data_IF_746480439157
#
_entry.id   IF_746480439157
#
_cell.length_a   1.000
_cell.length_b   1.000
_cell.length_c   1.000
_cell.angle_alpha   90.00
_cell.angle_beta   90.00
_cell.angle_gamma   90.00
#
_symmetry.space_group_name_H-M   'P 1'
#
loop_
_entity.id
_entity.type
_entity.pdbx_description
1 polymer ?
#
# COMPACT_ATOMS: atom_id res chain seq x y z
N UNK A 1 13.64 5.23 13.68
CA UNK A 1 12.67 5.62 12.95
C UNK A 1 11.65 6.63 13.17
N UNK A 2 11.37 7.91 12.35
CA UNK A 2 10.64 8.44 12.69
C UNK A 2 9.42 8.00 11.83
N UNK A 3 7.97 7.78 12.41
CA UNK A 3 6.89 7.59 11.97
C UNK A 3 5.83 8.15 11.05
N UNK A 4 6.63 9.67 11.77
CA UNK A 4 5.43 10.60 11.18
C UNK A 4 6.07 11.30 10.02
N UNK A 5 5.31 10.95 8.77
CA UNK A 5 5.18 11.81 7.97
C UNK A 5 4.22 12.69 7.26
N UNK A 6 4.38 13.91 6.93
CA UNK A 6 3.19 14.87 6.76
C UNK A 6 3.07 14.91 5.26
N UNK A 7 1.62 14.89 4.90
CA UNK A 7 1.39 14.73 3.72
C UNK A 7 2.22 15.59 2.71
N UNK A 8 3.00 16.47 2.21
CA UNK A 8 3.94 17.35 1.49
C UNK A 8 5.45 16.34 1.96
N UNK A 9 5.49 15.46 2.40
CA UNK A 9 6.72 14.53 2.56
C UNK A 9 6.38 13.64 1.23
N UNK A 10 5.28 13.69 0.81
CA UNK A 10 4.99 12.24 0.01
C UNK A 10 4.66 12.24 -1.32
N UNK A 11 3.66 13.83 -1.01
CA UNK A 11 3.04 14.36 -2.06
C UNK A 11 3.00 15.74 -2.42
N UNK A 12 3.14 16.17 -3.45
CA UNK A 12 2.67 17.90 -4.02
C UNK A 12 1.66 18.44 -3.64
N UNK A 13 1.96 18.95 -2.48
CA UNK A 13 0.62 19.54 -1.87
C UNK A 13 -0.03 20.54 -2.23
N UNK A 14 1.04 21.12 -3.13
CA UNK A 14 0.14 22.47 -4.24
C UNK A 14 -0.43 21.67 -5.19
N UNK A 15 0.29 20.57 -5.84
CA UNK A 15 -0.97 20.08 -7.22
C UNK A 15 -2.01 19.53 -6.43
N UNK A 16 -1.85 18.98 -5.68
CA UNK A 16 -3.01 18.47 -4.73
C UNK A 16 -4.68 19.12 -4.63
N UNK A 17 -3.78 20.55 -4.11
CA UNK A 17 -4.94 21.34 -3.76
C UNK A 17 -5.86 22.08 -4.93
N UNK A 18 -4.74 22.26 -6.15
CA UNK A 18 -5.37 22.81 -7.65
C UNK A 18 -5.70 22.27 -8.33
N UNK A 19 -5.68 20.93 -7.82
CA UNK A 19 -5.78 19.68 -8.63
C UNK A 19 -8.09 19.17 -8.35
N UNK A 20 -7.90 19.96 -6.92
CA UNK A 20 -9.44 19.50 -6.64
C UNK A 20 -10.06 20.84 -6.52
N UNK A 21 -9.94 22.01 -6.52
CA UNK A 21 -10.18 23.31 -6.23
C UNK A 21 -12.04 23.70 -7.18
N UNK A 22 -12.00 22.75 -8.36
CA UNK A 22 -13.46 23.24 -9.13
C UNK A 22 -14.25 22.04 -8.33
N UNK A 23 -14.00 21.19 -7.36
CA UNK A 23 -14.76 20.07 -6.97
C UNK A 23 -14.72 20.31 -5.40
N UNK A 24 -13.91 20.52 -4.28
CA UNK A 24 -13.39 21.40 -2.88
C UNK A 24 -12.53 22.28 -2.70
N UNK A 25 -13.04 23.64 -1.83
CA UNK A 25 -11.54 24.34 -1.00
C UNK A 25 -11.27 23.42 -0.12
N UNK A 26 -10.05 23.45 -0.68
CA UNK A 26 -8.77 22.94 0.23
C UNK A 26 -7.84 23.96 0.85
N UNK A 27 -7.80 24.23 2.19
CA UNK A 27 -6.98 25.33 3.07
C UNK A 27 -6.34 24.21 4.16
N UNK A 28 -4.88 25.08 3.83
CA UNK A 28 -3.66 24.13 5.10
C UNK A 28 -3.97 24.01 6.23
N UNK A 29 -4.37 25.76 6.95
CA UNK A 29 -4.49 25.50 8.30
C UNK A 29 -6.22 25.88 7.97
N UNK A 30 -6.99 25.70 9.70
CA UNK A 30 -8.18 25.86 9.94
C UNK A 30 -8.24 27.68 9.85
N UNK A 31 -8.88 28.54 9.25
CA UNK A 31 -9.02 29.66 9.64
C UNK A 31 -9.14 30.52 10.54
N UNK A 32 -8.58 31.65 11.28
CA UNK A 32 -8.21 31.71 12.73
C UNK A 32 -9.56 32.43 13.40
N UNK A 33 -10.46 32.68 12.44
CA UNK A 33 -12.19 33.23 12.69
C UNK A 33 -12.70 31.85 13.08
N UNK A 34 -12.45 30.61 12.69
CA UNK A 34 -13.07 28.92 13.42
C UNK A 34 -12.68 28.39 14.45
N UNK A 35 -11.43 29.17 14.76
CA UNK A 35 -10.46 28.58 15.98
C UNK A 35 -11.60 27.77 17.29
N UNK A 36 -12.28 29.48 17.35
CA UNK A 36 -12.89 29.03 18.61
C UNK A 36 -14.51 28.55 18.62
N UNK A 37 -15.00 28.88 17.12
CA UNK A 37 -15.97 27.62 16.49
C UNK A 37 -16.18 26.37 17.60
N UNK A 38 -17.33 26.06 18.56
CA UNK A 38 -18.05 24.58 18.45
C UNK A 38 -17.63 23.78 17.45
N UNK A 39 -16.95 22.68 17.83
CA UNK A 39 -16.71 21.73 16.90
C UNK A 39 -17.49 20.33 16.78
N UNK A 40 -18.45 19.57 16.00
CA UNK A 40 -18.70 18.44 15.90
C UNK A 40 -17.33 17.53 16.14
N UNK A 41 -17.14 16.64 16.72
CA UNK A 41 -16.33 15.57 16.40
C UNK A 41 -17.20 13.94 15.97
N UNK A 42 -16.65 13.64 14.54
CA UNK A 42 -16.93 12.58 13.76
C UNK A 42 -16.01 11.37 13.81
N UNK A 43 -16.18 9.91 13.38
CA UNK A 43 -15.57 9.04 12.88
C UNK A 43 -16.55 8.92 11.76
N UNK A 44 -15.54 8.67 10.38
CA UNK A 44 -15.82 8.03 9.18
C UNK A 44 -16.75 6.62 9.35
N UNK A 45 -17.83 6.41 8.60
CA UNK A 45 -18.40 5.08 8.79
C UNK A 45 -17.79 3.95 7.96
N UNK A 46 -17.20 3.09 7.80
CA UNK A 46 -16.92 2.38 6.93
C UNK A 46 -18.02 1.80 6.01
N UNK A 47 -18.14 2.00 4.93
CA UNK A 47 -18.94 1.64 4.00
C UNK A 47 -20.33 2.44 4.52
N UNK A 48 -20.04 3.88 4.90
CA UNK A 48 -21.37 4.84 4.55
C UNK A 48 -21.52 4.93 3.00
N UNK A 49 -22.87 4.82 3.32
CA UNK A 49 -23.63 5.36 1.96
C UNK A 49 -24.14 6.40 1.71
N UNK A 50 -25.44 6.94 1.47
CA UNK A 50 -25.74 8.69 1.20
C UNK A 50 -26.67 9.23 2.69
N UNK A 51 -27.15 8.13 3.04
CA UNK A 51 -27.57 8.81 4.20
C UNK A 51 -26.79 8.81 5.64
N UNK A 52 -25.15 8.52 5.44
CA UNK A 52 -23.66 9.08 6.00
C UNK A 52 -23.52 11.02 5.79
N UNK A 53 -23.76 11.06 4.83
CA UNK A 53 -23.53 12.47 4.03
C UNK A 53 -25.10 13.47 4.16
N UNK A 54 -26.01 13.15 4.36
CA UNK A 54 -27.24 13.60 5.19
C UNK A 54 -27.02 13.90 6.74
N UNK A 55 -26.46 12.40 7.28
CA UNK A 55 -26.03 13.52 8.71
C UNK A 55 -25.14 14.10 8.91
N UNK A 56 -23.86 14.15 7.41
CA UNK A 56 -23.12 15.27 8.03
C UNK A 56 -23.37 16.34 7.55
N UNK A 57 -24.38 17.12 6.76
CA UNK A 57 -25.13 18.06 6.18
C UNK A 57 -25.56 18.62 7.31
N UNK A 58 -26.50 17.74 8.50
CA UNK A 58 -26.76 17.85 9.46
C UNK A 58 -25.70 18.71 10.65
N UNK A 59 -24.67 18.26 10.84
CA UNK A 59 -24.10 18.75 11.47
C UNK A 59 -23.54 19.25 11.09
N UNK A 60 -22.94 19.91 9.90
CA UNK A 60 -22.72 20.87 9.36
C UNK A 60 -23.30 22.02 9.61
N UNK A 61 -24.59 22.22 9.62
CA UNK A 61 -25.54 23.51 10.15
C UNK A 61 -25.30 23.63 11.41
N UNK A 62 -24.89 23.03 12.38
CA UNK A 62 -25.25 22.87 13.93
C UNK A 62 -23.83 23.54 14.34
N UNK A 63 -22.68 23.25 13.77
CA UNK A 63 -21.12 23.30 14.48
C UNK A 63 -20.27 24.07 13.15
N UNK A 64 -20.54 24.60 11.87
CA UNK A 64 -19.69 25.13 10.79
C UNK A 64 -18.42 24.09 10.66
N UNK A 65 -17.69 23.61 11.60
CA UNK A 65 -16.07 22.81 11.79
C UNK A 65 -16.67 21.44 12.08
N UNK A 66 -16.69 20.91 11.48
CA UNK A 66 -16.42 19.26 11.73
C UNK A 66 -14.66 18.32 12.02
N UNK A 67 -14.84 18.11 13.09
CA UNK A 67 -13.12 17.25 13.12
C UNK A 67 -13.19 15.79 13.00
N UNK A 68 -12.82 15.02 11.83
CA UNK A 68 -12.74 14.01 11.63
C UNK A 68 -11.78 13.36 12.16
N UNK A 69 -12.56 12.43 13.15
CA UNK A 69 -11.16 11.64 13.97
C UNK A 69 -11.22 10.40 13.30
N UNK A 70 -9.78 10.40 12.34
CA UNK A 70 -9.93 9.00 11.53
C UNK A 70 -10.28 8.79 10.13
N UNK A 71 -9.19 8.83 9.16
CA UNK A 71 -9.47 9.36 7.82
C UNK A 71 -9.56 8.25 7.02
N UNK A 72 -9.27 6.91 7.80
CA UNK A 72 -9.24 4.93 7.03
C UNK A 72 -10.03 4.41 6.98
N UNK A 73 -11.48 5.41 7.01
CA UNK A 73 -12.36 4.00 6.72
C UNK A 73 -12.81 4.26 5.70
N UNK A 74 -13.37 3.22 4.72
CA UNK A 74 -14.01 3.44 3.20
C UNK A 74 -15.41 3.57 2.89
N UNK A 75 -15.94 4.66 1.74
CA UNK A 75 -16.91 5.27 1.17
C UNK A 75 -17.70 3.78 0.61
N UNK A 76 -18.54 3.45 0.61
CA UNK A 76 -19.25 2.39 -0.12
C UNK A 76 -18.81 2.74 -1.29
N UNK A 77 -18.88 1.32 -1.78
CA UNK A 77 -18.53 1.17 -2.93
C UNK A 77 -19.35 1.44 -4.24
N UNK A 78 -20.99 0.75 -3.85
CA UNK A 78 -21.74 1.15 -4.69
C UNK A 78 -22.64 1.84 -4.18
N UNK A 79 -23.75 2.55 -5.36
CA UNK A 79 -24.82 3.03 -5.22
C UNK A 79 -24.06 4.91 -4.50
N UNK A 80 -22.96 5.28 -4.74
CA UNK A 80 -22.59 6.53 -4.80
C UNK A 80 -23.12 7.21 -6.31
N UNK A 81 -23.25 8.65 -6.35
CA UNK A 81 -23.65 9.19 -7.23
C UNK A 81 -22.54 9.39 -8.13
N UNK A 82 -22.31 9.43 -9.42
CA UNK A 82 -21.41 9.29 -10.92
C UNK A 82 -20.53 10.50 -10.46
N UNK A 83 -20.69 12.10 -10.30
CA UNK A 83 -19.60 12.65 -9.90
C UNK A 83 -19.19 12.76 -8.58
N UNK A 84 -19.58 12.16 -7.51
CA UNK A 84 -19.08 11.38 -6.00
C UNK A 84 -18.28 10.53 -6.44
N UNK A 85 -18.22 9.37 -7.81
CA UNK A 85 -17.32 8.39 -8.28
C UNK A 85 -16.03 8.60 -9.23
N UNK A 86 -16.38 10.23 -10.12
CA UNK A 86 -15.58 10.96 -10.77
C UNK A 86 -14.51 11.28 -9.89
N UNK A 87 -15.30 12.36 -8.69
CA UNK A 87 -13.98 13.01 -7.45
C UNK A 87 -13.43 12.03 -6.87
N UNK A 88 -13.85 11.03 -6.24
CA UNK A 88 -13.01 9.54 -5.75
C UNK A 88 -12.06 9.60 -6.56
N UNK A 89 -12.79 9.11 -8.02
CA UNK A 89 -10.98 8.84 -8.69
C UNK A 89 -10.01 10.01 -8.68
N UNK A 90 -10.45 10.84 -9.23
CA UNK A 90 -9.88 12.23 -8.93
C UNK A 90 -9.13 12.25 -8.34
N UNK A 91 -9.39 12.35 -6.59
CA UNK A 91 -8.67 12.61 -5.37
C UNK A 91 -7.87 11.44 -5.00
N UNK A 92 -7.89 10.32 -5.97
CA UNK A 92 -6.98 8.98 -4.52
C UNK A 92 -5.95 8.68 -6.01
N UNK A 93 -6.15 8.86 -7.30
CA UNK A 93 -5.53 8.84 -8.53
C UNK A 93 -4.97 9.51 -9.18
N UNK A 94 -5.25 11.01 -9.48
CA UNK A 94 -5.25 11.98 -10.30
C UNK A 94 -4.48 13.16 -9.60
N UNK A 95 -5.15 13.99 -8.67
CA UNK A 95 -4.57 14.97 -7.68
C UNK A 95 -3.20 14.36 -6.83
N UNK A 96 -3.21 13.03 -6.33
CA UNK A 96 -1.94 12.94 -5.94
C UNK A 96 -1.15 12.37 -6.48
N UNK A 97 0.06 13.34 -6.77
CA UNK A 97 1.74 13.70 -7.28
C UNK A 97 2.55 13.20 -6.39
N UNK A 98 3.19 12.21 -6.25
CA UNK A 98 4.11 12.42 -5.45
C UNK A 98 5.10 13.22 -4.87
N UNK A 99 6.15 13.75 -4.17
CA UNK A 99 7.01 14.78 -4.10
C UNK A 99 8.45 14.65 -5.29
N UNK A 100 8.86 15.76 -5.47
CA UNK A 100 9.98 15.68 -6.13
C UNK A 100 11.27 14.98 -5.89
N UNK A 101 11.48 14.43 -4.79
CA UNK A 101 12.51 13.70 -4.37
C UNK A 101 12.16 11.93 -4.54
N UNK A 102 10.61 12.14 -4.46
CA UNK A 102 10.00 10.76 -5.27
C UNK A 102 10.45 9.57 -6.23
N UNK A 103 9.93 11.11 -7.26
CA UNK A 103 9.11 11.93 -8.39
C UNK A 103 10.86 11.01 -9.28
N UNK A 104 11.54 12.26 -8.76
CA UNK A 104 12.97 11.43 -9.64
C UNK A 104 13.29 10.79 -9.27
N UNK A 105 13.58 10.18 -7.79
CA UNK A 105 14.31 8.20 -8.03
C UNK A 105 13.15 7.26 -8.66
N UNK A 106 11.85 7.64 -8.67
CA UNK A 106 11.07 6.83 -9.18
C UNK A 106 11.89 6.84 -11.12
N UNK A 107 11.56 7.90 -11.46
CA UNK A 107 12.10 8.20 -12.85
C UNK A 107 13.50 7.54 -13.32
N UNK A 108 14.12 7.55 -12.44
CA UNK A 108 15.48 6.79 -12.38
C UNK A 108 15.43 5.18 -12.23
N UNK A 109 14.78 4.55 -11.58
CA UNK A 109 14.63 3.47 -11.19
C UNK A 109 14.00 2.44 -12.14
N UNK A 110 12.38 3.20 -12.78
CA UNK A 110 11.89 2.78 -13.57
C UNK A 110 12.76 3.33 -15.26
N UNK A 111 13.36 3.85 -15.66
CA UNK A 111 14.35 3.84 -16.66
C UNK A 111 14.95 2.99 -16.67
N UNK A 112 16.00 2.88 -15.48
CA UNK A 112 16.94 1.89 -15.54
C UNK A 112 16.57 0.23 -15.46
N UNK A 113 15.25 -0.22 -14.65
CA UNK A 113 14.19 -1.09 -15.08
C UNK A 113 14.40 -1.57 -16.44
N UNK A 114 13.55 -0.70 -17.51
CA UNK A 114 12.87 -0.60 -18.59
C UNK A 114 14.45 -0.80 -19.51
N UNK A 115 15.22 -0.26 -19.42
CA UNK A 115 16.60 -0.16 -20.47
C UNK A 115 17.37 -1.36 -20.05
N UNK A 116 17.07 -2.13 -18.56
CA UNK A 116 17.86 -3.39 -18.44
C UNK A 116 17.22 -4.81 -19.04
N UNK A 117 15.64 -4.82 -18.59
CA UNK A 117 14.51 -5.87 -18.55
C UNK A 117 13.68 -5.38 -20.12
N UNK A 118 13.37 -4.33 -20.80
CA UNK A 118 12.56 -3.97 -21.25
C UNK A 118 10.92 -4.45 -20.56
N UNK A 119 11.12 -5.37 -19.56
CA UNK A 119 9.59 -5.67 -19.00
C UNK A 119 9.95 -5.95 -17.64
N UNK A 120 8.80 -5.69 -16.87
CA UNK A 120 9.70 -6.00 -15.41
C UNK A 120 8.19 -6.65 -14.36
N UNK A 121 8.43 -7.56 -13.55
CA UNK A 121 7.51 -7.96 -12.62
C UNK A 121 7.88 -7.22 -11.30
N UNK A 122 6.92 -6.53 -10.84
CA UNK A 122 7.01 -5.74 -9.34
C UNK A 122 6.03 -6.63 -8.43
N UNK A 123 7.18 -7.32 -7.82
CA UNK A 123 6.30 -8.30 -6.58
C UNK A 123 6.61 -7.47 -5.18
N UNK A 124 5.58 -7.78 -5.06
CA UNK A 124 5.27 -6.87 -3.39
C UNK A 124 5.09 -8.04 -1.99
N UNK A 125 6.39 -8.18 -1.51
CA UNK A 125 6.23 -9.16 -0.51
C UNK A 125 6.02 -8.36 1.00
N UNK A 126 4.59 -9.33 1.29
CA UNK A 126 4.09 -8.77 3.03
C UNK A 126 4.72 -9.73 3.85
N UNK A 127 5.35 -9.88 4.46
CA UNK A 127 6.02 -10.42 5.72
C UNK A 127 4.64 -11.49 6.61
N UNK A 128 5.02 -12.25 7.21
CA UNK A 128 3.99 -13.36 7.67
C UNK A 128 4.35 -12.46 9.20
N UNK A 129 4.02 -11.66 9.99
CA UNK A 129 3.81 -10.97 11.36
C UNK A 129 3.69 -12.36 12.54
N UNK A 130 3.06 -13.34 11.40
CA UNK A 130 2.68 -14.39 12.57
C UNK A 130 4.09 -15.21 12.25
N UNK A 131 5.03 -15.51 11.09
CA UNK A 131 6.01 -16.29 11.69
C UNK A 131 7.20 -15.98 12.59
N UNK A 132 6.97 -14.42 13.01
CA UNK A 132 7.49 -13.93 14.00
C UNK A 132 6.74 -14.06 15.18
N UNK A 133 5.79 -14.18 15.73
CA UNK A 133 5.43 -14.32 16.65
C UNK A 133 5.55 -15.69 17.99
N UNK A 134 6.08 -16.59 17.47
CA UNK A 134 6.97 -17.32 18.30
C UNK A 134 8.65 -17.23 18.94
N UNK A 135 8.59 -15.83 18.42
CA UNK A 135 10.20 -15.37 19.05
C UNK A 135 10.03 -14.06 19.14
N UNK A 136 9.22 -12.94 19.51
CA UNK A 136 9.17 -12.15 19.76
C UNK A 136 7.86 -11.41 20.49
N UNK A 137 8.86 -11.90 22.00
CA UNK A 137 7.95 -12.03 23.74
C UNK A 137 7.02 -10.85 23.77
N UNK A 138 7.54 -9.91 23.28
CA UNK A 138 7.01 -8.38 23.21
C UNK A 138 5.50 -8.64 22.24
N UNK A 139 5.14 -8.94 21.15
CA UNK A 139 3.91 -8.85 20.51
C UNK A 139 3.35 -9.57 21.12
N UNK A 140 3.48 -11.23 21.71
CA UNK A 140 2.38 -11.75 22.56
C UNK A 140 2.24 -11.19 23.73
N UNK A 141 2.81 -10.34 24.60
CA UNK A 141 2.37 -9.42 25.78
C UNK A 141 1.79 -8.32 24.97
N UNK A 142 2.09 -7.51 23.94
CA UNK A 142 0.86 -7.01 23.21
C UNK A 142 -0.80 -7.01 23.24
N UNK A 143 -0.58 -7.75 22.47
CA UNK A 143 -1.83 -9.03 21.48
C UNK A 143 -2.47 -9.21 23.09
N UNK A 144 -2.04 -10.12 23.99
CA UNK A 144 -2.85 -10.28 25.15
C UNK A 144 -3.49 -9.19 26.26
N UNK A 145 -2.20 -8.49 26.27
CA UNK A 145 -2.93 -7.31 26.99
C UNK A 145 -4.04 -6.09 25.87
N UNK A 146 -3.97 -6.32 24.61
CA UNK A 146 -4.99 -5.33 23.52
C UNK A 146 -6.43 -5.74 23.55
N UNK A 147 -7.45 -5.19 24.08
CA UNK A 147 -8.52 -5.89 24.25
C UNK A 147 -8.96 -5.78 23.08
N UNK A 148 -9.17 -4.68 21.98
CA UNK A 148 -9.05 -4.74 20.78
C UNK A 148 -9.02 -6.23 19.82
N UNK A 149 -7.64 -6.26 20.03
CA UNK A 149 -7.30 -7.11 19.36
C UNK A 149 -8.13 -8.78 19.35
N UNK A 150 -8.63 -8.76 18.02
CA UNK A 150 -10.10 -9.93 17.50
C UNK A 150 -9.44 -11.35 18.01
N UNK A 151 -8.04 -11.33 17.72
CA UNK A 151 -7.69 -13.05 17.66
C UNK A 151 -6.47 -13.11 18.61
N UNK A 152 -6.97 -13.46 19.83
CA UNK A 152 -5.79 -13.73 21.00
C UNK A 152 -5.12 -14.94 20.67
N UNK A 153 -5.56 -16.10 20.35
CA UNK A 153 -5.10 -17.55 20.07
C UNK A 153 -5.20 -17.57 18.71
N UNK A 154 -3.61 -17.80 18.20
CA UNK A 154 -3.62 -17.53 16.44
C UNK A 154 -2.81 -19.29 15.87
N UNK A 155 -3.65 -20.01 15.99
CA UNK A 155 -3.10 -21.59 15.30
C UNK A 155 -2.40 -20.93 13.62
N UNK A 156 -1.18 -21.19 13.61
CA UNK A 156 -0.31 -20.92 12.45
C UNK A 156 -0.75 -21.64 10.88
N UNK A 157 -1.20 -23.25 11.50
CA UNK A 157 -1.85 -24.11 10.35
C UNK A 157 -3.02 -23.86 9.81
N UNK A 158 -4.20 -23.64 10.80
CA UNK A 158 -4.94 -23.18 10.70
C UNK A 158 -5.69 -21.99 9.68
N UNK A 159 -4.59 -21.02 10.25
CA UNK A 159 -4.49 -19.50 9.49
C UNK A 159 -4.05 -20.21 8.11
N UNK A 160 -3.00 -20.78 8.15
CA UNK A 160 -2.85 -21.58 6.34
C UNK A 160 -3.24 -21.87 5.39
N UNK A 161 -3.79 -22.79 6.14
CA UNK A 161 -4.79 -23.43 5.64
C UNK A 161 -6.35 -23.02 4.80
N UNK A 162 -6.71 -21.86 5.71
CA UNK A 162 -7.37 -20.78 5.68
C UNK A 162 -6.70 -19.84 4.98
N UNK A 163 -5.84 -19.49 4.35
CA UNK A 163 -5.36 -18.57 2.81
C UNK A 163 -5.02 -17.37 3.56
N UNK A 164 -5.04 -17.41 5.21
CA UNK A 164 -4.73 -15.83 5.87
C UNK A 164 -3.63 -15.76 6.04
N UNK A 165 -2.47 -16.80 5.72
CA UNK A 165 -0.85 -16.14 5.50
C UNK A 165 -0.55 -15.83 4.08
N UNK A 166 0.69 -14.54 3.75
CA UNK A 166 1.56 -14.61 2.51
C UNK A 166 2.15 -15.87 2.14
N UNK A 167 2.44 -15.95 1.07
CA UNK A 167 3.08 -16.76 0.40
C UNK A 167 4.42 -16.83 0.37
N UNK A 168 5.26 -17.63 0.72
CA UNK A 168 6.88 -17.61 1.15
C UNK A 168 7.32 -17.19 -0.62
N UNK A 169 8.98 -16.76 -0.48
CA UNK A 169 8.83 -16.61 -1.78
C UNK A 169 9.35 -17.86 -2.44
N UNK A 170 9.58 -18.96 -1.90
CA UNK A 170 9.76 -20.16 -2.74
C UNK A 170 8.53 -20.64 -3.18
N UNK A 171 7.39 -20.57 -2.71
CA UNK A 171 6.19 -20.46 -3.25
C UNK A 171 5.65 -19.64 -4.17
N UNK A 172 5.71 -17.99 -4.22
CA UNK A 172 5.86 -17.40 -5.43
C UNK A 172 6.89 -17.71 -6.57
N UNK A 173 7.79 -18.17 -5.81
CA UNK A 173 9.11 -18.66 -7.32
C UNK A 173 8.39 -19.62 -7.94
N UNK A 174 7.79 -21.01 -7.65
CA UNK A 174 6.95 -21.99 -8.14
C UNK A 174 5.54 -20.58 -8.92
N UNK A 175 5.08 -20.26 -8.33
CA UNK A 175 3.96 -19.91 -8.56
C UNK A 175 4.39 -19.18 -10.18
N UNK A 176 5.23 -18.27 -10.49
CA UNK A 176 5.60 -17.50 -11.38
C UNK A 176 6.05 -18.57 -12.16
N UNK A 177 7.09 -19.33 -12.13
CA UNK A 177 7.48 -20.41 -13.16
C UNK A 177 5.81 -21.02 -13.81
N UNK A 178 5.18 -21.67 -13.23
CA UNK A 178 3.94 -22.17 -13.13
C UNK A 178 3.50 -21.64 -14.34
N UNK A 179 3.48 -20.10 -14.10
CA UNK A 179 2.27 -18.98 -15.24
C UNK A 179 3.34 -19.01 -16.17
N UNK A 180 4.72 -19.56 -16.50
CA UNK A 180 5.45 -19.73 -17.72
C UNK A 180 6.29 -18.54 -17.95
N UNK A 181 6.65 -17.57 -16.69
CA UNK A 181 7.72 -16.72 -16.75
C UNK A 181 8.99 -17.45 -16.77
N UNK A 182 9.71 -17.39 -17.38
CA UNK A 182 11.30 -17.34 -17.76
C UNK A 182 11.95 -17.24 -16.69
N UNK A 183 13.30 -17.45 -16.55
CA UNK A 183 13.99 -17.55 -15.05
C UNK A 183 14.36 -16.23 -15.82
N UNK A 184 14.76 -15.61 -17.03
CA UNK A 184 15.71 -14.08 -17.41
C UNK A 184 14.26 -13.41 -16.94
N UNK A 185 13.34 -13.26 -16.47
CA UNK A 185 12.44 -12.24 -16.00
C UNK A 185 12.79 -11.44 -15.21
N UNK A 186 12.64 -10.18 -15.32
CA UNK A 186 13.41 -9.22 -14.53
C UNK A 186 12.25 -8.34 -13.37
N UNK A 187 12.96 -9.19 -11.85
CA UNK A 187 12.05 -8.72 -10.74
C UNK A 187 12.35 -7.85 -10.15
N UNK A 188 11.50 -6.85 -9.60
CA UNK A 188 11.47 -5.52 -8.89
C UNK A 188 10.79 -6.41 -7.17
N UNK A 189 11.56 -5.96 -6.69
CA UNK A 189 10.77 -6.60 -5.38
C UNK A 189 10.88 -5.45 -4.36
N UNK A 190 9.49 -4.90 -3.85
CA UNK A 190 8.83 -4.36 -3.17
C UNK A 190 8.46 -4.62 -2.11
N UNK A 191 9.77 -4.75 -0.73
CA UNK A 191 9.50 -4.93 0.60
C UNK A 191 10.32 -4.17 1.40
N UNK A 192 10.13 -3.83 3.09
CA UNK A 192 10.70 -3.56 3.74
C UNK A 192 11.97 -4.17 3.56
N UNK A 193 12.46 -4.25 4.86
CA UNK A 193 13.42 -5.55 5.28
C UNK A 193 13.22 -7.06 5.06
N UNK A 194 13.68 -7.99 4.91
CA UNK A 194 13.15 -9.36 4.04
C UNK A 194 13.62 -10.25 5.41
N UNK A 195 12.34 -10.52 6.12
CA UNK A 195 13.06 -11.83 7.11
C UNK A 195 13.41 -13.34 6.95
N UNK A 196 14.13 -13.88 7.46
CA UNK A 196 15.72 -14.70 7.30
C UNK A 196 16.92 -14.53 6.52
N UNK A 197 16.51 -13.15 5.64
CA UNK A 197 17.56 -12.38 5.02
C UNK A 197 18.19 -13.26 3.81
N UNK A 198 19.42 -13.24 3.13
CA UNK A 198 20.01 -13.99 2.66
C UNK A 198 19.53 -15.41 2.35
N UNK A 199 19.28 -16.24 3.09
CA UNK A 199 18.74 -17.49 2.67
C UNK A 199 18.03 -17.89 1.61
N UNK A 200 16.31 -17.17 2.61
CA UNK A 200 15.28 -17.43 1.56
C UNK A 200 15.06 -16.17 0.21
N UNK A 201 16.07 -15.78 0.02
CA UNK A 201 16.38 -14.92 -1.11
C UNK A 201 16.66 -15.41 -1.86
N UNK A 202 17.88 -16.60 -1.47
CA UNK A 202 19.04 -17.39 -2.49
C UNK A 202 18.30 -18.54 -3.34
N UNK A 203 17.30 -18.99 -2.94
CA UNK A 203 16.14 -20.01 -3.34
C UNK A 203 15.21 -19.60 -4.68
N UNK A 204 14.72 -18.29 -3.72
CA UNK A 204 14.04 -17.54 -5.22
C UNK A 204 14.98 -17.20 -6.74
N UNK A 205 16.10 -16.28 -5.80
CA UNK A 205 17.28 -15.74 -6.70
C UNK A 205 17.65 -17.34 -7.87
N UNK A 206 18.36 -18.39 -7.07
CA UNK A 206 18.07 -19.70 -8.00
C UNK A 206 17.16 -19.92 -9.44
N UNK A 207 16.26 -19.22 -8.90
CA UNK A 207 14.59 -19.30 -9.96
C UNK A 207 14.50 -18.53 -10.62
N UNK A 208 14.81 -17.40 -10.24
CA UNK A 208 14.59 -15.96 -11.00
C UNK A 208 16.33 -14.83 -10.56
N UNK A 209 17.31 -14.86 -11.37
CA UNK A 209 18.33 -14.30 -10.73
C UNK A 209 18.39 -13.03 -11.10
N UNK A 210 17.77 -12.39 -12.24
CA UNK A 210 17.10 -11.08 -11.95
C UNK A 210 16.53 -10.45 -11.45
N UNK A 211 16.55 -10.22 -9.95
CA UNK A 211 16.23 -9.57 -8.75
C UNK A 211 16.93 -8.36 -8.77
N UNK A 212 15.85 -7.07 -8.46
CA UNK A 212 16.34 -5.54 -8.14
C UNK A 212 15.36 -5.15 -7.38
N UNK A 213 16.22 -4.34 -6.19
CA UNK A 213 16.24 -3.57 -5.34
C UNK A 213 16.55 -2.81 -5.66
N UNK A 214 15.49 -1.16 -4.39
CA UNK A 214 15.81 -0.12 -4.99
C UNK A 214 17.01 0.82 -4.17
N UNK A 215 17.77 -0.29 -3.57
CA UNK A 215 19.55 -0.41 -3.17
C UNK A 215 20.12 -0.65 -5.07
N UNK A 216 20.03 -1.39 -5.09
CA UNK A 216 20.59 -1.18 -6.86
C UNK A 216 21.06 -0.55 -7.37
N UNK A 217 20.01 0.57 -7.86
CA UNK A 217 19.69 1.54 -8.37
C UNK A 217 20.32 3.09 -7.79
N UNK A 218 19.95 3.07 -6.49
CA UNK A 218 19.66 4.20 -5.59
C UNK A 218 21.30 4.47 -5.02
N UNK A 219 21.45 5.87 -4.96
CA UNK A 219 22.77 5.91 -4.08
C UNK A 219 22.17 6.06 -3.10
N UNK A 220 23.31 6.00 -2.03
CA UNK A 220 23.15 5.26 -0.60
C UNK A 220 22.74 6.98 0.02
N UNK A 221 22.98 8.07 -1.04
CA UNK A 221 22.84 9.27 -0.40
C UNK A 221 21.31 9.97 -0.84
N UNK A 222 20.93 9.45 -1.69
CA UNK A 222 19.41 9.46 -2.59
C UNK A 222 18.26 8.73 -1.34
N UNK A 223 18.98 7.38 -1.15
CA UNK A 223 17.84 6.39 -0.30
C UNK A 223 17.93 7.05 0.72
N UNK A 224 19.07 7.88 1.65
CA UNK A 224 18.83 8.89 2.82
C UNK A 224 18.63 9.71 2.85
N UNK A 225 17.97 10.18 1.86
CA UNK A 225 17.02 11.39 1.54
C UNK A 225 15.62 11.00 2.00
N UNK A 226 15.26 9.94 1.48
CA UNK A 226 14.02 8.87 1.84
C UNK A 226 13.73 8.25 3.26
N UNK A 227 14.95 8.36 3.68
CA UNK A 227 15.07 6.60 4.60
C UNK A 227 14.54 7.98 6.30
N UNK A 228 14.63 9.06 6.32
CA UNK A 228 14.21 9.77 7.25
C UNK A 228 12.30 9.33 7.54
N UNK A 229 11.61 8.53 6.57
CA UNK A 229 10.49 8.53 7.16
C UNK A 229 10.04 6.68 5.78
N UNK A 230 9.70 5.55 6.90
CA UNK A 230 9.22 4.25 5.87
C UNK A 230 8.32 4.93 4.80
N UNK A 231 7.57 5.49 5.43
CA UNK A 231 6.43 6.20 4.69
C UNK A 231 6.78 6.72 3.00
N UNK A 232 8.27 7.37 2.92
CA UNK A 232 8.77 7.77 1.51
C UNK A 232 9.06 6.40 0.68
N UNK A 233 9.93 5.71 1.85
CA UNK A 233 10.20 4.73 1.06
C UNK A 233 8.95 3.71 0.30
N UNK A 234 8.05 3.46 0.93
CA UNK A 234 6.82 2.97 0.75
C UNK A 234 6.04 3.47 -0.25
N UNK A 235 6.32 4.59 -0.40
CA UNK A 235 5.92 5.79 -1.60
C UNK A 235 6.16 5.39 -3.04
N UNK A 236 7.78 4.94 -2.99
CA UNK A 236 8.78 4.65 -3.96
C UNK A 236 8.12 3.42 -4.45
N UNK A 237 8.37 2.24 -3.61
CA UNK A 237 8.14 0.53 -3.93
C UNK A 237 6.76 0.65 -4.39
N UNK A 238 5.65 1.57 -4.00
CA UNK A 238 3.94 2.14 -4.72
C UNK A 238 3.61 2.06 -5.94
N UNK A 239 4.71 3.36 -6.48
CA UNK A 239 4.57 3.76 -7.66
C UNK A 239 5.53 2.96 -8.71
N UNK A 240 6.96 2.08 -8.59
CA UNK A 240 7.12 1.51 -8.82
C UNK A 240 6.52 0.36 -9.53
N UNK A 241 5.53 -0.25 -8.44
CA UNK A 241 4.66 -1.76 -8.58
C UNK A 241 3.62 -0.86 -9.89
N UNK A 242 3.18 0.01 -9.55
CA UNK A 242 2.14 1.01 -10.83
C UNK A 242 2.74 0.64 -12.03
N UNK A 243 3.89 1.21 -11.80
CA UNK A 243 4.63 1.06 -13.14
C UNK A 243 5.08 -0.15 -13.80
N UNK A 244 5.09 -1.17 -13.12
CA UNK A 244 5.19 -2.86 -13.69
C UNK A 244 4.39 -3.36 -14.95
N UNK A 245 4.85 -3.68 -16.26
CA UNK A 245 4.15 -4.56 -16.82
C UNK A 245 3.20 -5.62 -15.93
N UNK A 246 3.76 -6.11 -14.90
CA UNK A 246 2.71 -7.32 -14.24
C UNK A 246 3.21 -6.87 -12.60
N UNK A 247 2.21 -6.84 -12.20
CA UNK A 247 2.06 -6.44 -10.82
C UNK A 247 1.90 -8.00 -9.40
N UNK A 248 2.76 -8.28 -8.66
CA UNK A 248 2.31 -9.91 -7.73
C UNK A 248 2.53 -9.59 -6.99
N UNK A 249 1.55 -9.84 -5.65
CA UNK A 249 1.47 -9.86 -4.41
C UNK A 249 1.83 -10.95 -3.86
N UNK A 250 2.57 -10.99 -2.68
CA UNK A 250 2.60 -12.22 -1.76
C UNK A 250 0.75 -12.76 -0.90
N UNK A 251 0.54 -11.20 -0.67
CA UNK A 251 -0.95 -11.32 0.42
C UNK A 251 -1.35 -10.28 -0.04
N UNK A 252 -2.69 -9.85 0.29
CA UNK A 252 -3.30 -9.02 -0.11
C UNK A 252 -3.91 -8.05 1.13
N UNK A 253 -2.97 -7.41 1.50
CA UNK A 253 -2.55 -6.31 2.33
C UNK A 253 -2.88 -4.79 1.66
N UNK A 254 -2.57 -3.76 2.83
CA UNK A 254 -3.05 -2.50 2.30
C UNK A 254 -2.44 -1.67 0.85
N UNK A 255 -1.32 -2.32 1.06
CA UNK A 255 -0.56 -1.81 -0.23
C UNK A 255 -0.83 -2.34 -1.71
N UNK A 256 -0.50 -3.70 -1.53
CA UNK A 256 -1.39 -4.34 -3.05
C UNK A 256 -2.47 -4.11 -3.10
N UNK A 257 -3.70 -3.63 -2.30
CA UNK A 257 -4.94 -3.31 -2.27
C UNK A 257 -4.61 -1.72 -3.41
N UNK A 258 -4.20 -0.91 -2.71
CA UNK A 258 -3.58 -0.11 -3.43
C UNK A 258 -3.23 0.58 -5.03
N UNK A 259 -1.95 -0.47 -4.87
CA UNK A 259 -1.81 -0.86 -6.50
C UNK A 259 -2.46 -1.20 -7.25
N UNK A 260 -3.24 -2.13 -6.49
CA UNK A 260 -4.12 -2.92 -7.84
C UNK A 260 -5.43 -1.84 -8.06
N UNK A 261 -6.05 -1.35 -7.03
CA UNK A 261 -6.64 0.12 -7.53
C UNK A 261 -6.40 1.46 -8.23
N UNK A 262 -5.23 1.61 -8.01
CA UNK A 262 -4.54 2.76 -9.18
C UNK A 262 -4.21 2.03 -10.33
N UNK A 263 -3.55 0.66 -10.78
CA UNK A 263 -4.02 -0.13 -12.20
C UNK A 263 -4.60 -0.29 -12.30
N UNK A 264 -5.83 -0.45 -11.93
CA UNK A 264 -7.60 -0.62 -12.57
C UNK A 264 -7.56 1.04 -13.15
N UNK A 265 -7.30 1.91 -12.08
CA UNK A 265 -7.87 2.91 -12.86
C UNK A 265 -6.77 3.71 -14.19
N UNK A 266 -5.73 3.15 -14.14
CA UNK A 266 -4.69 3.18 -15.54
C UNK A 266 -5.10 2.74 -16.13
N UNK A 267 -6.04 2.14 -16.93
CA UNK A 267 -7.31 0.93 -18.20
C UNK A 267 -6.62 -0.54 -17.85
N UNK A 268 -6.42 -0.48 -16.49
CA UNK A 268 -6.68 -2.65 -15.80
C UNK A 268 -5.53 -3.12 -16.28
N UNK A 269 -4.52 -2.35 -15.78
CA UNK A 269 -2.67 -3.14 -16.13
C UNK A 269 -3.13 -4.29 -15.12
N UNK A 270 -1.90 -4.98 -15.81
CA UNK A 270 -1.88 -6.46 -15.44
C UNK A 270 -1.47 -6.79 -13.90
N UNK A 271 -2.18 -7.17 -13.34
CA UNK A 271 -2.34 -7.70 -11.39
C UNK A 271 -2.56 -9.09 -11.34
N UNK A 272 -1.78 -10.11 -10.32
CA UNK A 272 -1.77 -11.15 -10.22
C UNK A 272 -2.15 -11.07 -8.81
N UNK A 273 -2.92 -12.24 -8.36
CA UNK A 273 -2.92 -12.21 -6.93
C UNK A 273 -2.99 -14.07 -6.77
N UNK A 274 -1.76 -14.28 -6.31
CA UNK A 274 -2.29 -15.92 -6.39
C UNK A 274 -3.59 -16.43 -5.33
N UNK A 275 -4.01 -17.66 -5.61
CA UNK A 275 -4.70 -18.23 -4.54
C UNK A 275 -3.71 -19.09 -3.56
N UNK A 276 -4.23 -18.81 -2.26
CA UNK A 276 -3.34 -18.56 -1.08
C UNK A 276 -3.94 -20.07 -0.71
N UNK A 277 -5.34 -20.24 -0.86
CA UNK A 277 -5.79 -21.69 -0.51
C UNK A 277 -5.06 -23.16 -0.96
N UNK A 278 -5.26 -23.18 -2.64
CA UNK A 278 -4.36 -24.14 -3.36
C UNK A 278 -2.49 -24.20 -3.32
N UNK A 279 -2.20 -23.40 -2.26
CA UNK A 279 -0.63 -22.79 -2.53
C UNK A 279 -0.21 -23.91 -1.27
N UNK A 280 -1.57 -24.64 0.13
CA UNK A 280 -1.23 -25.51 0.22
C UNK A 280 -0.76 -26.74 0.37
N UNK A 281 -1.15 -26.56 -0.99
CA UNK A 281 -1.42 -28.23 -2.01
C UNK A 281 0.06 -28.51 -2.92
N UNK A 282 0.74 -27.74 -2.79
CA UNK A 282 2.10 -27.42 -3.82
C UNK A 282 3.24 -28.39 -2.74
N UNK A 283 2.81 -28.06 -1.43
CA UNK A 283 3.90 -29.01 -0.60
C UNK A 283 3.43 -30.49 0.36
N UNK A 284 2.57 -31.05 -0.66
CA UNK A 284 2.61 -32.12 -0.71
C UNK A 284 3.39 -33.45 -1.49
N UNK A 285 4.32 -32.95 -1.86
CA UNK A 285 5.10 -33.87 -3.31
C UNK A 285 6.68 -33.10 -2.80
#
# INVERSE_FOLDING_TARGET
MNLHSAFSDIFDEFHFITSLQEDVWIVKELPKELESVPRARKHFTSWAGMTYYEEMTQLWNDHQVIHVAKSDSRLANNNLPLDIQRLRCRALYHAPRFSTPIEDLRKKLVEWLRSHGGKYIALHLRENIHALLDIYSHFLFLRENTNHWKIKKNDSVEQRVGGFCPLTLKEVGIFLRALGYPQSTLIYIASGEIYGGSTHLSEFKSRFPNLVFKDIVATPEELKGLANHASQTAALDYIISVESDVFVSSYSGNMARAVEGHRRFLGHRKTITPDRYFSSCLILE
#
